data_IF_531274038118
#
_entry.id   IF_531274038118
#
_cell.length_a   1.000
_cell.length_b   1.000
_cell.length_c   1.000
_cell.angle_alpha   90.00
_cell.angle_beta   90.00
_cell.angle_gamma   90.00
#
_symmetry.space_group_name_H-M   'P 1'
#
loop_
_entity.id
_entity.type
_entity.pdbx_description
1 polymer ?
#
# COMPACT_ATOMS: atom_id res chain seq x y z
N UNK A 1 -25.90 6.07 -21.30
CA UNK A 1 -25.40 4.81 -21.02
C UNK A 1 -25.35 4.15 -19.86
N UNK A 2 -26.03 4.19 -19.04
CA UNK A 2 -25.85 3.77 -17.34
C UNK A 2 -26.44 2.66 -17.24
N UNK A 3 -25.80 1.39 -16.89
CA UNK A 3 -26.69 0.32 -16.89
C UNK A 3 -25.48 -0.70 -16.01
N UNK A 4 -24.35 -0.93 -16.10
CA UNK A 4 -23.24 -1.90 -15.52
C UNK A 4 -23.46 -2.19 -14.21
N UNK A 5 -23.94 -1.32 -13.09
CA UNK A 5 -23.88 -1.54 -11.72
C UNK A 5 -25.35 -0.87 -11.30
N UNK A 6 -26.20 -1.03 -11.70
CA UNK A 6 -27.47 -1.15 -11.11
C UNK A 6 -28.08 -1.37 -9.63
N UNK A 7 -26.99 -2.39 -9.36
CA UNK A 7 -27.24 -2.95 -7.94
C UNK A 7 -25.91 -3.03 -7.79
N UNK A 8 -25.09 -2.14 -7.83
CA UNK A 8 -23.78 -2.09 -6.38
C UNK A 8 -23.85 -2.94 -5.10
N UNK A 9 -23.51 -3.65 -4.65
CA UNK A 9 -23.45 -4.58 -3.85
C UNK A 9 -22.29 -3.91 -3.04
N UNK A 10 -22.53 -2.97 -1.98
CA UNK A 10 -21.53 -2.23 -1.21
C UNK A 10 -21.12 -3.12 -0.21
N UNK A 11 -19.30 -3.24 -0.19
CA UNK A 11 -18.98 -4.07 0.78
C UNK A 11 -19.54 -4.01 2.30
N UNK A 12 -19.45 -5.03 3.15
CA UNK A 12 -19.80 -4.64 4.55
C UNK A 12 -18.74 -3.92 5.00
N UNK A 13 -17.00 -3.79 4.68
CA UNK A 13 -16.03 -3.38 5.00
C UNK A 13 -15.09 -3.10 4.32
N UNK A 14 -14.81 -1.67 4.39
CA UNK A 14 -13.30 -1.47 3.44
C UNK A 14 -12.23 -1.02 4.24
N UNK A 15 -11.33 -1.57 3.89
CA UNK A 15 -10.23 -0.78 4.28
C UNK A 15 -8.73 -0.25 3.38
N UNK A 16 -7.95 1.02 4.01
CA UNK A 16 -6.81 1.37 3.05
C UNK A 16 -5.53 1.36 4.01
N UNK A 17 -4.25 0.48 3.10
CA UNK A 17 -3.03 0.36 3.68
C UNK A 17 -2.69 1.44 3.52
N UNK A 18 -2.09 2.00 4.37
CA UNK A 18 -1.60 3.75 4.17
C UNK A 18 -0.27 3.59 3.96
N UNK A 19 0.82 3.50 2.95
CA UNK A 19 1.63 3.17 2.94
C UNK A 19 2.64 4.05 2.44
N UNK A 20 4.21 3.95 1.98
CA UNK A 20 5.36 4.74 1.89
C UNK A 20 6.33 3.39 0.84
N UNK A 21 6.97 3.62 0.01
CA UNK A 21 8.19 2.96 -1.24
C UNK A 21 8.82 2.40 0.21
N UNK A 22 8.81 0.89 -0.07
CA UNK A 22 9.69 -0.22 0.53
C UNK A 22 9.15 -0.20 2.01
N UNK A 23 8.22 0.38 2.75
CA UNK A 23 7.60 0.27 4.12
C UNK A 23 7.29 -1.12 4.71
N UNK A 24 6.95 -2.34 3.82
CA UNK A 24 6.70 -3.59 3.89
C UNK A 24 4.97 -3.61 3.99
N UNK A 25 4.65 -2.79 3.16
CA UNK A 25 3.09 -2.84 2.81
C UNK A 25 2.88 -3.77 2.21
N UNK A 26 3.80 -4.53 0.85
CA UNK A 26 3.24 -5.62 0.32
C UNK A 26 3.73 -7.05 1.08
N UNK A 27 4.39 -6.80 1.98
CA UNK A 27 4.30 -7.63 3.14
C UNK A 27 2.74 -8.06 3.87
N UNK A 28 2.38 -7.00 4.28
CA UNK A 28 0.99 -6.67 5.30
C UNK A 28 -0.01 -7.03 4.48
N UNK A 29 0.19 -6.29 3.43
CA UNK A 29 -1.21 -6.72 1.97
C UNK A 29 -1.06 -8.41 1.43
N UNK A 30 0.17 -8.81 1.65
CA UNK A 30 -0.13 -10.55 1.16
C UNK A 30 -0.60 -11.37 2.51
N UNK A 31 -0.17 -11.10 3.88
CA UNK A 31 -0.37 -11.82 5.07
C UNK A 31 -1.97 -11.49 5.23
N UNK A 32 -2.49 -10.16 5.09
CA UNK A 32 -4.07 -9.93 4.87
C UNK A 32 -4.65 -10.60 3.45
N UNK A 33 -4.36 -10.86 2.39
CA UNK A 33 -4.56 -11.46 1.53
C UNK A 33 -4.80 -13.02 2.01
N UNK A 34 -3.67 -13.17 2.30
CA UNK A 34 -3.55 -14.64 2.20
C UNK A 34 -4.04 -15.92 3.66
N UNK A 35 -5.18 -14.57 4.78
CA UNK A 35 -5.98 -15.05 5.37
C UNK A 35 -7.44 -15.57 4.37
N UNK A 36 -7.67 -15.13 3.12
CA UNK A 36 -8.83 -15.03 2.88
C UNK A 36 -10.24 -14.63 2.99
N UNK A 37 -10.13 -13.86 4.17
CA UNK A 37 -10.95 -13.15 4.83
C UNK A 37 -11.07 -11.87 4.72
N UNK A 38 -10.12 -11.14 4.79
CA UNK A 38 -9.57 -9.62 4.26
C UNK A 38 -9.79 -9.20 2.91
N UNK A 39 -10.05 -9.34 2.28
CA UNK A 39 -10.27 -8.73 1.00
C UNK A 39 -8.98 -9.23 0.44
N UNK A 40 -8.53 -8.81 -0.92
CA UNK A 40 -7.16 -8.87 -1.61
C UNK A 40 -6.30 -7.49 -1.91
N UNK A 41 -6.04 -6.98 -1.10
CA UNK A 41 -5.28 -5.20 -1.13
C UNK A 41 -4.23 -5.43 -1.75
N UNK A 42 -4.51 -4.81 -3.19
CA UNK A 42 -3.37 -4.47 -4.44
C UNK A 42 -3.56 -2.48 -4.05
N UNK A 43 -2.28 -2.34 -4.85
CA UNK A 43 -2.26 -0.40 -6.17
C UNK A 43 -3.17 -0.71 -6.89
N UNK A 44 -4.89 -1.08 -6.76
CA UNK A 44 -5.66 -1.24 -7.96
C UNK A 44 -5.74 0.20 -8.44
N UNK A 45 -5.54 1.25 -7.97
CA UNK A 45 -5.70 2.35 -8.16
C UNK A 45 -4.62 3.58 -8.76
N UNK A 46 -3.46 2.80 -9.04
CA UNK A 46 -2.43 3.58 -9.04
C UNK A 46 -2.21 3.39 -10.76
N UNK A 47 -2.07 4.55 -11.20
CA UNK A 47 -2.19 5.24 -12.85
C UNK A 47 -1.45 4.07 -13.65
N UNK A 48 0.04 4.06 -12.88
CA UNK A 48 1.14 2.79 -13.88
C UNK A 48 0.46 1.54 -13.79
N UNK A 49 -0.47 0.96 -12.97
CA UNK A 49 -1.00 -0.40 -12.39
C UNK A 49 -2.48 -0.66 -13.03
N UNK A 50 -3.12 0.48 -13.24
CA UNK A 50 -4.66 0.66 -13.57
C UNK A 50 -4.75 -0.27 -14.37
N UNK A 51 -3.98 0.16 -15.51
CA UNK A 51 -4.29 -0.77 -16.81
C UNK A 51 -4.15 -2.32 -17.09
N UNK A 52 -2.78 -2.70 -16.15
CA UNK A 52 -2.61 -4.33 -16.09
C UNK A 52 -4.16 -4.45 -14.99
N UNK A 53 -4.71 -3.93 -13.81
CA UNK A 53 -5.65 -4.33 -13.29
C UNK A 53 -6.94 -4.42 -14.07
N UNK A 54 -7.25 -3.56 -15.33
CA UNK A 54 -8.43 -3.80 -16.09
C UNK A 54 -8.38 -4.61 -17.14
N UNK A 55 -7.17 -5.00 -17.57
CA UNK A 55 -6.98 -6.48 -18.25
C UNK A 55 -7.26 -7.33 -17.01
N UNK A 56 -6.52 -7.92 -16.38
CA UNK A 56 -6.39 -9.00 -15.36
C UNK A 56 -7.86 -8.72 -14.94
N UNK A 57 -8.86 -7.91 -14.76
CA UNK A 57 -10.14 -8.52 -14.09
C UNK A 57 -11.27 -7.74 -15.52
N UNK A 58 -10.62 -8.04 -16.78
CA UNK A 58 -11.49 -7.71 -17.82
C UNK A 58 -12.80 -6.26 -17.98
N UNK A 59 -11.87 -5.69 -17.76
CA UNK A 59 -12.27 -4.41 -17.92
C UNK A 59 -12.15 -4.03 -19.36
N UNK A 60 -13.80 -3.12 -20.06
CA UNK A 60 -13.68 -2.49 -21.13
C UNK A 60 -12.86 -1.33 -20.81
N UNK A 61 -11.87 -0.78 -21.87
CA UNK A 61 -10.98 0.10 -21.66
C UNK A 61 -12.24 1.50 -21.52
N UNK A 62 -13.18 1.20 -21.73
CA UNK A 62 -14.39 2.29 -22.23
C UNK A 62 -14.74 3.12 -20.61
N UNK A 63 -14.45 1.76 -19.69
CA UNK A 63 -15.31 1.85 -18.38
C UNK A 63 -15.09 2.91 -17.82
N UNK A 64 -15.91 4.10 -17.34
CA UNK A 64 -15.49 5.11 -16.63
C UNK A 64 -14.71 4.89 -15.17
N UNK A 65 -14.22 5.48 -14.69
CA UNK A 65 -13.30 5.62 -13.07
C UNK A 65 -14.08 5.27 -12.27
N UNK A 66 -15.41 5.65 -12.38
CA UNK A 66 -16.34 5.08 -11.05
C UNK A 66 -16.76 4.03 -11.20
N UNK A 67 -16.76 3.56 -12.42
CA UNK A 67 -17.56 1.97 -12.84
C UNK A 67 -16.16 0.95 -12.37
N UNK A 68 -15.29 1.37 -12.84
CA UNK A 68 -13.77 0.74 -12.50
C UNK A 68 -13.60 0.19 -11.00
N UNK A 69 -13.39 1.96 -10.33
CA UNK A 69 -13.82 1.98 -9.06
C UNK A 69 -14.78 0.74 -8.02
N UNK A 70 -15.75 0.86 -8.60
CA UNK A 70 -16.73 -0.27 -8.05
C UNK A 70 -16.88 -1.66 -8.39
N UNK A 71 -16.67 -1.95 -9.88
CA UNK A 71 -15.88 -3.28 -10.41
C UNK A 71 -15.43 -3.42 -9.82
N UNK A 72 -13.83 -3.24 -9.29
CA UNK A 72 -12.57 -3.90 -8.66
C UNK A 72 -13.01 -3.95 -6.86
N UNK A 73 -13.87 -3.10 -6.79
CA UNK A 73 -14.56 -3.69 -5.00
C UNK A 73 -14.99 -4.96 -5.37
N UNK A 74 -16.07 -5.08 -6.16
CA UNK A 74 -16.66 -6.66 -6.37
C UNK A 74 -16.10 -7.49 -6.51
N UNK A 75 -15.28 -6.94 -7.37
CA UNK A 75 -14.57 -8.70 -7.85
C UNK A 75 -13.21 -9.05 -7.21
N UNK A 76 -12.74 -8.03 -5.90
CA UNK A 76 -11.83 -8.42 -5.61
C UNK A 76 -12.45 -8.20 -3.81
N UNK A 77 -13.55 -8.15 -3.68
CA UNK A 77 -13.76 -8.08 -2.39
C UNK A 77 -14.20 -9.62 -1.72
N UNK A 78 -13.90 -10.48 -0.98
CA UNK A 78 -13.96 -11.61 -0.33
C UNK A 78 -15.23 -12.09 0.12
N UNK A 79 -15.54 -13.57 0.05
CA UNK A 79 -16.75 -13.93 0.35
C UNK A 79 -17.67 -13.07 1.33
N UNK A 80 -17.06 -12.76 2.79
CA UNK A 80 -17.76 -12.28 3.77
C UNK A 80 -17.27 -10.45 3.56
N UNK A 81 -17.49 -9.93 2.47
CA UNK A 81 -17.90 -8.53 1.57
C UNK A 81 -16.91 -7.39 2.51
N UNK A 82 -15.53 -7.82 2.51
CA UNK A 82 -14.09 -7.23 3.01
C UNK A 82 -13.39 -6.86 1.66
N UNK A 83 -12.80 -5.68 1.70
CA UNK A 83 -12.63 -5.10 0.62
C UNK A 83 -11.35 -4.32 1.34
N UNK A 84 -10.07 -4.53 0.56
CA UNK A 84 -8.87 -4.24 0.76
C UNK A 84 -8.25 -3.01 -0.71
N UNK A 85 -7.27 -2.19 -0.33
CA UNK A 85 -6.21 -1.55 -1.12
C UNK A 85 -5.53 -1.10 -0.35
N UNK A 86 -4.30 -0.57 -1.43
CA UNK A 86 -3.46 0.20 -0.58
C UNK A 86 -3.01 1.91 -1.89
N UNK A 87 -2.34 2.11 -1.02
CA UNK A 87 -2.05 3.72 -1.87
C UNK A 87 -0.78 4.39 -1.11
N UNK A 88 0.03 4.94 -1.89
CA UNK A 88 1.70 5.52 -1.58
C UNK A 88 0.83 6.76 -1.64
N UNK A 89 1.89 7.79 -0.53
CA UNK A 89 1.64 8.68 0.06
C UNK A 89 1.44 9.95 -1.40
N UNK A 90 2.69 9.96 -1.75
CA UNK A 90 2.61 10.63 -2.74
C UNK A 90 1.54 10.57 -4.56
N UNK A 91 0.94 9.70 -3.78
CA UNK A 91 -0.44 9.41 -5.08
C UNK A 91 -1.74 9.79 -4.70
N UNK A 92 -1.72 9.86 -3.42
CA UNK A 92 -2.83 10.31 -2.17
C UNK A 92 -3.79 11.21 -3.47
N UNK A 93 -3.46 12.33 -3.42
CA UNK A 93 -3.79 13.47 -3.94
C UNK A 93 -4.31 13.16 -5.39
N UNK A 94 -3.28 12.85 -5.82
CA UNK A 94 -4.28 12.34 -7.57
C UNK A 94 -5.38 11.75 -7.47
N UNK A 95 -5.04 10.81 -6.51
CA UNK A 95 -6.34 9.80 -6.46
C UNK A 95 -7.53 10.68 -5.67
N UNK A 96 -7.84 11.22 -5.01
CA UNK A 96 -8.81 12.26 -4.89
C UNK A 96 -9.16 13.03 -5.22
N UNK A 97 -8.48 13.61 -6.63
CA UNK A 97 -8.46 13.89 -7.86
C UNK A 97 -9.22 13.65 -8.62
N UNK A 98 -9.07 12.35 -8.93
CA UNK A 98 -9.65 11.58 -9.96
C UNK A 98 -11.05 10.93 -8.99
N UNK A 99 -11.18 10.39 -7.87
CA UNK A 99 -12.32 10.57 -7.48
C UNK A 99 -13.49 11.88 -7.78
N UNK A 100 -12.78 12.77 -7.37
CA UNK A 100 -13.71 13.44 -7.24
C UNK A 100 -14.23 13.89 -8.49
N UNK A 101 -13.39 14.28 -9.73
CA UNK A 101 -13.40 14.52 -11.36
C UNK A 101 -14.78 13.74 -11.54
N UNK A 102 -15.16 12.37 -11.51
CA UNK A 102 -16.00 11.53 -11.79
C UNK A 102 -17.30 12.49 -11.24
N UNK A 103 -17.55 12.91 -10.17
CA UNK A 103 -19.04 13.07 -9.85
C UNK A 103 -19.53 12.34 -9.15
N UNK A 104 -19.07 10.89 -9.15
CA UNK A 104 -19.86 10.01 -8.51
C UNK A 104 -19.74 9.54 -7.19
N UNK A 105 -18.65 10.27 -6.60
CA UNK A 105 -18.38 9.79 -5.03
C UNK A 105 -18.41 11.45 -4.24
N UNK A 106 -18.64 12.40 -4.52
CA UNK A 106 -18.59 13.64 -4.21
C UNK A 106 -18.25 14.59 -5.06
N UNK A 107 -18.84 16.06 -5.05
CA UNK A 107 -18.06 16.98 -5.52
C UNK A 107 -17.23 18.35 -4.99
N UNK A 108 -17.11 19.39 -4.93
CA UNK A 108 -16.79 20.68 -4.64
C UNK A 108 -17.42 20.82 -3.14
N UNK A 109 -16.59 21.10 -2.29
CA UNK A 109 -17.35 21.46 -1.18
C UNK A 109 -17.05 20.32 0.13
N UNK A 110 -17.01 18.85 -0.91
CA UNK A 110 -16.57 17.65 0.26
C UNK A 110 -15.65 17.65 0.92
N UNK A 111 -15.39 17.20 2.31
CA UNK A 111 -14.17 17.22 2.39
C UNK A 111 -13.80 15.83 1.98
N UNK A 112 -11.89 15.22 2.18
CA UNK A 112 -11.49 14.22 1.48
C UNK A 112 -12.37 12.75 2.30
N UNK A 113 -12.86 13.03 3.38
CA UNK A 113 -13.33 11.64 4.06
C UNK A 113 -14.66 11.24 3.98
N UNK A 114 -15.30 11.96 3.31
CA UNK A 114 -16.61 12.31 2.92
C UNK A 114 -16.63 11.63 1.60
N UNK A 115 -15.61 11.69 0.41
CA UNK A 115 -15.45 10.91 -0.67
C UNK A 115 -14.57 9.87 -0.62
N UNK A 116 -13.65 9.62 -0.41
CA UNK A 116 -13.76 8.25 0.71
C UNK A 116 -14.35 7.42 0.71
N UNK A 117 -14.89 7.89 1.42
CA UNK A 117 -16.25 6.97 2.19
C UNK A 117 -17.79 6.76 1.33
N UNK A 118 -17.87 7.89 0.65
CA UNK A 118 -18.98 7.36 -0.57
C UNK A 118 -17.82 6.51 -2.21
N UNK A 119 -16.78 6.35 -1.84
CA UNK A 119 -16.24 5.58 -2.55
C UNK A 119 -16.00 3.95 -2.11
N UNK A 120 -16.02 4.00 -0.78
CA UNK A 120 -15.68 2.96 -0.11
C UNK A 120 -16.14 3.04 1.43
N UNK A 121 -17.16 2.69 1.49
CA UNK A 121 -18.40 2.35 2.37
C UNK A 121 -17.61 1.67 3.66
N UNK A 122 -17.56 2.23 5.09
CA UNK A 122 -17.10 1.75 6.36
C UNK A 122 -15.80 1.78 6.49
N UNK A 123 -14.52 2.81 5.33
CA UNK A 123 -13.51 2.93 5.02
C UNK A 123 -12.78 2.93 6.61
N UNK A 124 -11.76 1.81 6.73
CA UNK A 124 -10.88 2.39 7.73
C UNK A 124 -9.73 2.29 7.41
N UNK A 125 -8.30 2.72 8.33
CA UNK A 125 -7.17 3.15 7.91
C UNK A 125 -5.90 2.35 8.50
N UNK A 126 -5.30 1.48 7.45
CA UNK A 126 -3.85 1.07 8.43
C UNK A 126 -2.74 1.50 7.95
N UNK A 127 -2.03 2.66 8.69
CA UNK A 127 -0.95 2.98 8.52
C UNK A 127 -0.03 2.02 8.48
N UNK A 128 0.77 1.80 7.51
CA UNK A 128 2.70 1.05 7.79
C UNK A 128 3.81 1.93 7.83
N UNK A 129 3.99 2.00 8.70
CA UNK A 129 5.60 2.65 8.54
C UNK A 129 6.97 1.73 9.02
N UNK A 130 7.93 2.29 8.72
CA UNK A 130 9.36 1.56 8.63
C UNK A 130 9.86 2.71 9.62
N UNK A 131 10.50 2.05 10.79
CA UNK A 131 11.74 2.98 11.92
C UNK A 131 13.05 2.87 11.16
N UNK A 132 13.71 1.98 10.58
CA UNK A 132 14.81 2.02 10.18
C UNK A 132 14.56 2.96 8.58
N UNK A 133 15.12 4.01 8.58
CA UNK A 133 14.39 4.96 7.12
C UNK A 133 15.91 5.02 6.67
N UNK A 134 17.25 4.62 7.02
CA UNK A 134 18.21 4.63 6.00
C UNK A 134 18.22 3.26 5.62
N UNK A 135 18.15 2.34 6.20
CA UNK A 135 17.50 1.12 5.25
C UNK A 135 16.67 1.37 4.42
N UNK A 136 14.97 1.43 4.34
CA UNK A 136 14.35 1.73 3.48
C UNK A 136 14.70 2.53 2.32
N UNK A 137 15.60 3.29 2.41
CA UNK A 137 15.82 4.19 1.60
C UNK A 137 17.01 3.35 0.54
N UNK A 138 17.82 2.81 1.28
CA UNK A 138 18.94 1.51 0.60
C UNK A 138 17.89 0.93 -0.47
N UNK A 139 17.52 0.19 0.68
CA UNK A 139 16.21 -0.57 -0.32
C UNK A 139 15.50 0.00 -1.06
N UNK A 140 14.85 1.55 -1.14
CA UNK A 140 14.47 2.17 -2.21
C UNK A 140 15.26 2.15 -3.96
N UNK A 141 16.39 2.51 -3.28
CA UNK A 141 17.72 2.96 -4.04
C UNK A 141 18.03 1.70 -4.43
N UNK A 142 18.04 0.30 -4.50
CA UNK A 142 18.12 -0.86 -4.84
C UNK A 142 17.29 -1.53 -5.96
N UNK A 143 15.91 -0.82 -5.75
CA UNK A 143 14.78 -1.46 -6.41
C UNK A 143 14.89 -0.53 -7.52
N UNK A 144 15.12 1.21 -7.75
CA UNK A 144 15.34 1.81 -8.64
C UNK A 144 16.09 1.58 -9.85
N UNK A 145 17.83 0.88 -9.41
CA UNK A 145 18.33 0.53 -10.01
C UNK A 145 18.37 -1.06 -10.74
N UNK A 146 17.74 -1.31 -10.34
CA UNK A 146 17.30 -3.11 -10.96
C UNK A 146 15.84 -3.15 -11.22
N UNK A 147 15.23 -2.53 -11.15
CA UNK A 147 13.69 -2.75 -11.21
C UNK A 147 12.97 -3.66 -10.24
N UNK A 148 13.45 -4.55 -9.96
CA UNK A 148 13.23 -5.55 -8.53
C UNK A 148 12.24 -4.80 -7.60
N UNK A 149 10.85 -4.53 -7.72
CA UNK A 149 10.12 -3.83 -6.24
C UNK A 149 9.27 -5.31 -5.66
N UNK A 150 9.20 -6.13 -5.98
CA UNK A 150 8.56 -7.59 -5.03
C UNK A 150 9.82 -8.74 -5.42
N UNK A 151 10.12 -9.67 -4.28
CA UNK A 151 10.60 -10.92 -4.47
C UNK A 151 10.56 -11.88 -5.73
N UNK A 152 9.18 -11.69 -6.22
CA UNK A 152 8.60 -12.58 -7.12
C UNK A 152 8.90 -11.81 -8.63
N UNK A 153 9.50 -10.74 -8.85
CA UNK A 153 10.04 -10.44 -9.58
C UNK A 153 10.89 -10.73 -10.83
N UNK A 154 11.16 -11.41 -12.22
CA UNK A 154 11.95 -12.08 -12.56
C UNK A 154 13.18 -11.85 -12.51
N UNK A 155 14.10 -12.25 -12.35
CA UNK A 155 15.64 -11.80 -12.37
C UNK A 155 16.13 -12.06 -13.97
N UNK A 156 15.69 -11.11 -14.51
CA UNK A 156 16.53 -11.26 -15.99
C UNK A 156 17.92 -10.42 -15.18
N UNK A 157 18.95 -11.09 -15.87
CA UNK A 157 20.35 -10.38 -15.96
C UNK A 157 20.41 -8.73 -15.48
N UNK A 158 20.36 -8.33 -14.78
CA UNK A 158 20.28 -7.17 -14.35
C UNK A 158 21.14 -6.69 -13.66
N UNK A 159 22.90 -5.76 -14.13
CA UNK A 159 23.81 -5.77 -13.21
C UNK A 159 23.34 -5.36 -11.89
N UNK A 160 24.11 -5.91 -11.12
CA UNK A 160 24.17 -5.92 -9.65
C UNK A 160 24.00 -4.23 -9.01
N UNK A 161 23.21 -3.87 -8.17
CA UNK A 161 22.67 -2.72 -7.92
C UNK A 161 24.24 -2.31 -7.06
N UNK A 162 24.59 -0.39 -7.63
CA UNK A 162 25.93 -0.26 -7.06
C UNK A 162 25.77 1.11 -6.16
N UNK A 163 26.40 1.01 -5.09
CA UNK A 163 26.03 2.16 -4.21
C UNK A 163 26.68 3.13 -4.45
N UNK A 164 25.31 4.29 -4.87
CA UNK A 164 25.11 5.53 -4.85
C UNK A 164 24.23 6.08 -3.82
N UNK A 165 25.78 7.36 -3.12
CA UNK A 165 24.63 8.17 -1.71
C UNK A 165 23.62 9.12 -1.83
N UNK A 166 24.28 9.81 -3.70
CA UNK A 166 22.87 10.87 -3.55
C UNK A 166 21.81 9.86 -3.86
N UNK A 167 21.77 8.89 -4.68
CA UNK A 167 20.32 8.36 -4.55
C UNK A 167 19.58 7.84 -3.61
N UNK A 168 20.92 7.57 -2.83
CA UNK A 168 20.11 7.29 -1.21
C UNK A 168 18.96 7.97 -0.14
N UNK A 169 20.48 9.50 -0.71
CA UNK A 169 19.46 10.84 0.13
C UNK A 169 18.44 11.15 -0.60
N UNK A 170 18.72 11.05 -1.75
CA UNK A 170 17.19 11.42 -2.22
C UNK A 170 16.29 10.26 -2.01
N UNK A 171 16.27 9.08 -1.77
CA UNK A 171 15.24 8.02 -1.34
C UNK A 171 15.00 8.56 -0.01
N UNK A 172 16.11 9.05 0.85
CA UNK A 172 15.45 9.40 2.22
C UNK A 172 14.52 10.63 2.13
N UNK A 173 14.93 11.84 2.15
CA UNK A 173 14.09 12.46 1.81
C UNK A 173 12.80 12.14 0.97
N UNK A 174 12.20 11.75 0.11
CA UNK A 174 11.01 11.02 -1.07
C UNK A 174 10.19 10.56 0.74
N UNK A 175 11.14 9.73 1.43
CA UNK A 175 10.26 9.02 2.46
C UNK A 175 9.63 9.86 3.68
N UNK A 176 10.59 10.76 3.86
CA UNK A 176 9.77 12.15 4.74
C UNK A 176 8.67 12.42 4.33
N UNK A 177 9.17 12.85 2.58
CA UNK A 177 7.94 14.10 2.09
C UNK A 177 6.83 12.85 2.04
N UNK A 178 6.57 11.76 1.73
CA UNK A 178 5.62 10.81 1.60
C UNK A 178 4.94 10.92 3.11
N UNK A 179 5.80 10.80 4.07
CA UNK A 179 5.01 10.62 5.49
C UNK A 179 4.03 11.66 5.60
N UNK A 180 4.66 12.63 5.67
CA UNK A 180 4.25 13.83 5.72
C UNK A 180 3.25 14.28 5.00
N UNK A 181 2.78 13.59 3.50
CA UNK A 181 1.47 13.93 3.49
C UNK A 181 0.41 12.83 3.98
N UNK A 182 1.30 11.49 4.30
CA UNK A 182 -0.01 11.08 5.52
C UNK A 182 -0.30 11.83 7.07
N UNK A 183 0.71 12.63 7.16
CA UNK A 183 0.63 12.94 8.83
C UNK A 183 -0.53 14.02 8.62
N UNK A 184 -0.33 15.14 7.22
CA UNK A 184 -1.07 15.78 7.07
C UNK A 184 -2.43 15.88 6.40
N UNK A 185 -2.31 14.51 6.04
CA UNK A 185 -3.72 13.93 5.72
C UNK A 185 -4.96 13.59 6.98
N UNK A 186 -4.30 12.57 7.70
CA UNK A 186 -4.87 12.52 8.67
C UNK A 186 -5.20 13.35 9.34
N UNK A 187 -4.51 14.77 9.79
CA UNK A 187 -4.59 16.08 10.65
C UNK A 187 -5.89 16.36 10.29
N UNK A 188 -6.10 16.43 8.61
CA UNK A 188 -6.97 16.93 8.14
C UNK A 188 -8.69 16.39 8.32
N UNK A 189 -8.61 15.28 8.24
CA UNK A 189 -9.68 14.19 8.20
C UNK A 189 -9.93 14.19 9.87
N UNK A 190 -9.21 14.69 10.97
CA UNK A 190 -9.14 14.48 12.39
C UNK A 190 -9.12 12.71 13.02
N UNK A 191 -9.06 11.82 11.76
CA UNK A 191 -8.34 10.82 12.24
C UNK A 191 -7.06 10.02 12.84
N UNK A 192 -6.89 8.98 13.70
CA UNK A 192 -5.70 8.39 13.81
C UNK A 192 -6.25 6.79 12.93
N UNK A 193 -5.40 6.39 12.21
CA UNK A 193 -5.13 5.29 11.41
C UNK A 193 -4.89 4.46 12.88
N UNK A 194 -4.89 2.78 12.50
CA UNK A 194 -4.60 1.34 13.01
C UNK A 194 -2.79 1.51 12.37
N UNK A 195 -2.00 1.88 13.20
CA UNK A 195 -0.13 1.98 12.80
C UNK A 195 0.08 0.58 13.05
N UNK A 196 0.57 0.24 11.73
CA UNK A 196 1.77 -1.24 11.73
C UNK A 196 2.99 -0.38 11.97
N UNK A 197 4.40 -0.86 12.20
CA UNK A 197 5.41 -0.91 12.37
C UNK A 197 6.04 -1.96 11.52
N UNK A 198 6.66 -1.87 10.60
CA UNK A 198 7.78 -3.44 9.83
C UNK A 198 8.49 -3.76 10.79
N UNK A 199 9.34 -3.53 11.01
CA UNK A 199 10.37 -3.90 11.97
C UNK A 199 9.02 -4.91 13.11
N UNK A 200 8.65 -4.53 13.39
CA UNK A 200 6.99 -4.98 14.51
C UNK A 200 6.75 -6.42 13.66
N UNK A 201 6.01 -6.20 12.45
CA UNK A 201 5.74 -6.60 11.85
C UNK A 201 6.34 -8.48 11.24
N UNK A 202 7.68 -8.12 10.73
CA UNK A 202 8.59 -9.12 11.05
C UNK A 202 8.73 -9.47 11.73
N UNK A 203 9.22 -9.61 13.03
CA UNK A 203 9.42 -9.89 14.50
C UNK A 203 8.32 -10.55 14.95
N UNK A 204 7.04 -10.37 14.97
CA UNK A 204 6.13 -10.79 15.17
C UNK A 204 4.47 -10.97 14.57
N UNK A 205 4.31 -11.47 13.13
CA UNK A 205 4.37 -11.35 12.00
C UNK A 205 2.62 -11.91 12.14
N UNK A 206 2.70 -13.08 12.67
CA UNK A 206 1.23 -13.85 13.00
C UNK A 206 0.39 -13.15 13.68
N UNK A 207 1.33 -12.43 15.30
CA UNK A 207 0.13 -11.55 15.90
C UNK A 207 0.04 -9.76 15.15
N UNK A 208 0.86 -9.64 14.89
CA UNK A 208 0.55 -7.84 13.87
C UNK A 208 -0.88 -8.32 12.64
N UNK A 209 -0.89 -9.56 12.05
CA UNK A 209 -1.96 -10.11 11.04
C UNK A 209 -2.98 -9.71 12.45
N UNK A 210 -2.87 -10.72 13.26
CA UNK A 210 -4.64 -10.52 14.06
C UNK A 210 -4.51 -9.37 14.44
N UNK A 211 -3.33 -8.31 14.92
CA UNK A 211 -4.21 -7.02 15.43
C UNK A 211 -5.03 -6.26 14.38
N UNK A 212 -4.51 -6.26 13.16
CA UNK A 212 -4.93 -5.68 12.01
C UNK A 212 -6.39 -6.41 11.81
N UNK A 213 -6.72 -7.48 11.64
CA UNK A 213 -7.75 -8.22 11.87
C UNK A 213 -8.75 -7.97 12.79
N UNK A 214 -8.55 -7.93 13.85
CA UNK A 214 -9.10 -7.57 14.92
C UNK A 214 -10.11 -5.92 15.00
N UNK A 215 -8.79 -5.23 14.40
CA UNK A 215 -9.01 -3.89 14.06
C UNK A 215 -9.86 -3.51 13.26
N UNK A 216 -9.83 -4.57 12.09
CA UNK A 216 -11.03 -4.55 10.68
C UNK A 216 -11.99 -5.25 11.21
N UNK A 217 -12.14 -5.73 12.62
CA UNK A 217 -13.22 -6.91 13.22
C UNK A 217 -13.30 -7.81 12.25
N UNK A 218 -12.47 -8.27 11.74
CA UNK A 218 -12.38 -9.43 10.71
C UNK A 218 -12.31 -11.14 11.67
N UNK A 219 -13.36 -11.54 11.89
CA UNK A 219 -12.78 -12.65 12.32
C UNK A 219 -12.62 -14.13 11.71
N UNK A 220 -11.83 -14.53 12.34
CA UNK A 220 -10.87 -15.62 11.05
C UNK A 220 -11.68 -16.88 11.57
N UNK A 221 -11.71 -18.11 10.72
CA UNK A 221 -12.15 -19.66 11.15
C UNK A 221 -10.74 -19.96 12.26
N UNK A 222 -11.00 -20.57 12.67
CA UNK A 222 -9.82 -21.57 13.76
C UNK A 222 -9.09 -22.23 12.61
N UNK A 223 -9.56 -22.76 12.18
CA UNK A 223 -8.78 -23.70 10.91
C UNK A 223 -7.48 -22.76 9.94
N UNK A 224 -7.72 -21.58 9.85
CA UNK A 224 -6.97 -21.00 8.87
C UNK A 224 -5.89 -20.08 10.30
N UNK A 225 -4.62 -21.05 9.70
CA UNK A 225 -3.36 -20.28 10.38
C UNK A 225 -2.46 -18.89 9.39
N UNK A 226 -2.17 -18.02 10.05
CA UNK A 226 -1.55 -17.09 9.54
C UNK A 226 0.13 -17.70 9.28
N UNK A 227 0.88 -18.01 8.46
CA UNK A 227 2.19 -17.88 7.95
C UNK A 227 3.27 -16.81 8.02
N UNK A 228 4.30 -17.02 8.56
CA UNK A 228 4.95 -15.92 7.98
C UNK A 228 5.44 -16.45 6.65
N UNK A 229 5.94 -15.29 5.93
CA UNK A 229 6.34 -15.95 4.56
C UNK A 229 8.05 -15.97 4.92
N UNK A 230 8.55 -16.80 3.68
CA UNK A 230 9.84 -17.60 3.99
C UNK A 230 10.55 -15.76 3.61
N UNK A 231 10.36 -15.24 3.23
CA UNK A 231 11.38 -14.08 2.59
C UNK A 231 11.39 -12.98 3.44
N UNK A 232 10.98 -12.56 4.63
CA UNK A 232 10.97 -11.48 5.68
C UNK A 232 12.22 -10.88 5.92
N UNK A 233 13.59 -11.58 5.65
CA UNK A 233 14.56 -11.33 5.84
C UNK A 233 15.47 -10.72 4.69
N UNK A 234 14.98 -9.95 3.83
CA UNK A 234 15.73 -9.16 3.10
C UNK A 234 17.36 -8.23 3.78
N UNK A 235 17.30 -8.39 4.66
CA UNK A 235 18.69 -7.65 5.41
C UNK A 235 19.78 -8.70 5.04
N UNK A 236 20.12 -8.44 4.05
CA UNK A 236 21.76 -9.09 3.19
C UNK A 236 22.74 -7.74 3.98
N UNK A 237 24.12 -8.83 3.33
CA UNK A 237 25.17 -8.37 3.34
C UNK A 237 25.72 -7.00 2.87
N UNK A 238 24.70 -6.70 1.70
CA UNK A 238 24.85 -5.78 0.60
C UNK A 238 23.92 -4.44 1.55
N UNK A 239 22.84 -4.42 1.76
CA UNK A 239 22.28 -3.73 2.07
C UNK A 239 23.33 -2.73 3.61
N UNK A 240 23.53 -4.19 4.70
CA UNK A 240 24.68 -3.32 5.58
C UNK A 240 25.88 -2.70 5.36
N UNK A 241 26.49 -3.32 4.01
CA UNK A 241 27.60 -2.68 3.88
C UNK A 241 27.05 -1.20 3.19
N UNK A 242 25.86 -1.11 2.39
CA UNK A 242 25.79 0.69 2.45
C UNK A 242 25.49 1.76 3.45
N UNK A 243 24.74 0.77 4.32
CA UNK A 243 24.43 1.81 5.29
C UNK A 243 25.88 2.09 6.31
N UNK A 244 26.64 1.22 6.36
CA UNK A 244 28.24 1.53 6.63
C UNK A 244 28.74 2.50 5.96
N UNK A 245 28.80 2.72 4.80
CA UNK A 245 29.26 3.37 3.80
C UNK A 245 28.73 5.02 4.21
N UNK A 246 27.43 5.18 4.05
CA UNK A 246 26.74 6.23 4.29
C UNK A 246 26.87 6.40 5.45
N UNK A 247 26.85 5.86 6.32
CA UNK A 247 27.32 6.65 7.62
C UNK A 247 28.80 7.17 7.96
N UNK A 248 29.55 6.22 6.99
CA UNK A 248 31.17 6.73 7.33
C UNK A 248 31.38 7.99 6.36
N UNK A 249 31.17 8.28 5.20
CA UNK A 249 30.65 9.35 4.39
C UNK A 249 30.39 10.94 5.14
N UNK A 250 29.07 10.56 6.41
CA UNK A 250 28.53 11.69 6.89
C UNK A 250 29.74 12.52 8.33
N UNK A 251 30.45 11.17 8.62
CA UNK A 251 31.72 11.47 9.87
C UNK A 251 32.62 12.53 8.63
N UNK A 252 32.92 12.53 7.55
CA UNK A 252 33.96 13.34 7.07
C UNK A 252 33.56 14.78 6.68
N UNK A 253 32.43 14.67 6.76
CA UNK A 253 31.87 16.33 6.84
C UNK A 253 31.41 17.29 7.22
N UNK A 254 31.07 16.34 9.13
CA UNK A 254 30.84 17.31 9.93
C UNK A 254 32.53 18.08 10.63
#
# INVERSE_FOLDING_TARGET
MSGLFQHWRHPRRCYLICGIARSGSNLLSDGLRDTGRAGRPNQFFLSSSESQFRAAHNFDAEVSFADYVRGIVEKTATSNEVFGFKLMGWYLNDFLGQLRQTGAFGGAGMSDLEVLRNAFPRLSFVQITRREKLRQAISKARAVQTGLWKVQDDKTEVAGPQFDRPLITCCLREAEEEESIWRAFFGRIGLQPFRVEYEGLCQNYEVTIHAVLNFLEIVLPRRIKISQPVTIRQNDALSAEWERRYLASDALHS
#
